data_IF_088331833144
#
_entry.id   IF_088331833144
#
_cell.length_a   1.000
_cell.length_b   1.000
_cell.length_c   1.000
_cell.angle_alpha   90.00
_cell.angle_beta   90.00
_cell.angle_gamma   90.00
#
_symmetry.space_group_name_H-M   'P 1'
#
loop_
_entity.id
_entity.type
_entity.pdbx_description
1 polymer ?
#
# COMPACT_ATOMS: atom_id res chain seq x y z
N UNK A 1 29.14 -14.19 10.08
CA UNK A 1 28.72 -12.79 9.69
C UNK A 1 29.96 -12.64 8.80
N UNK A 2 28.99 -11.17 8.24
CA UNK A 2 29.36 -10.64 6.80
C UNK A 2 29.58 -9.00 6.84
N UNK A 3 30.74 -8.72 6.17
CA UNK A 3 30.86 -7.03 6.40
C UNK A 3 30.28 -7.11 4.64
N UNK A 4 28.97 -5.95 4.66
CA UNK A 4 28.82 -5.49 3.19
C UNK A 4 28.61 -4.19 3.02
N UNK A 5 29.34 -3.28 1.57
CA UNK A 5 29.74 -2.23 1.72
C UNK A 5 28.97 -1.88 -0.21
N UNK A 6 28.89 -0.76 -0.41
CA UNK A 6 28.40 -0.27 -1.55
C UNK A 6 29.29 1.37 -2.14
N UNK A 7 28.57 1.71 -3.08
CA UNK A 7 29.23 3.13 -3.36
C UNK A 7 28.95 4.12 -2.02
N UNK A 8 27.37 3.70 -2.04
CA UNK A 8 26.79 4.43 -1.11
C UNK A 8 25.89 3.59 -0.21
N UNK A 9 25.24 4.23 1.11
CA UNK A 9 24.42 3.76 1.57
C UNK A 9 23.10 4.42 2.14
N UNK A 10 21.87 4.01 2.67
CA UNK A 10 21.03 5.07 2.82
C UNK A 10 20.93 4.85 4.54
N UNK A 11 21.61 5.79 4.73
CA UNK A 11 21.02 5.80 6.55
C UNK A 11 20.76 7.15 6.71
N UNK A 12 19.81 6.72 7.58
CA UNK A 12 18.95 7.89 8.44
C UNK A 12 18.32 8.77 7.11
N UNK A 13 17.65 8.38 5.75
CA UNK A 13 17.52 9.17 4.99
C UNK A 13 18.43 10.12 4.16
N UNK A 14 20.06 9.49 4.44
CA UNK A 14 20.53 10.34 4.04
C UNK A 14 21.45 9.51 3.13
N UNK A 15 22.26 9.71 1.75
CA UNK A 15 23.46 8.61 0.79
C UNK A 15 24.75 8.81 1.61
N UNK A 16 25.59 7.82 2.47
CA UNK A 16 26.22 8.04 3.03
C UNK A 16 27.34 6.90 2.09
N UNK A 17 29.02 7.87 1.89
CA UNK A 17 29.81 6.81 1.32
C UNK A 17 30.54 6.06 2.19
N UNK A 18 31.20 5.03 2.05
CA UNK A 18 32.22 4.69 3.09
C UNK A 18 32.05 3.17 4.13
N UNK A 19 30.57 2.96 4.09
CA UNK A 19 29.56 2.67 5.29
C UNK A 19 29.71 1.24 4.60
N UNK A 20 30.29 0.37 6.00
CA UNK A 20 30.34 -0.94 5.94
C UNK A 20 29.30 -1.74 7.02
N UNK A 21 28.44 -2.31 6.95
CA UNK A 21 27.07 -2.75 7.35
C UNK A 21 27.97 -4.58 8.06
N UNK A 22 27.53 -4.50 9.18
CA UNK A 22 28.22 -5.51 9.57
C UNK A 22 26.71 -6.57 10.03
N UNK A 23 26.41 -7.84 9.10
CA UNK A 23 25.53 -8.89 9.46
C UNK A 23 26.08 -10.36 10.08
N UNK A 24 25.02 -10.34 11.35
CA UNK A 24 25.09 -11.75 11.11
C UNK A 24 24.56 -12.88 10.17
N UNK A 25 24.84 -14.27 11.18
CA UNK A 25 24.11 -15.46 10.42
C UNK A 25 22.59 -15.63 10.16
N UNK A 26 21.64 -14.57 11.15
CA UNK A 26 20.34 -14.42 11.16
C UNK A 26 20.16 -13.56 10.38
N UNK A 27 20.43 -12.41 9.70
CA UNK A 27 20.33 -11.47 9.17
C UNK A 27 20.30 -9.97 9.72
N UNK A 28 20.40 -10.34 11.25
CA UNK A 28 20.71 -8.68 11.65
C UNK A 28 21.76 -8.12 11.71
N UNK A 29 21.92 -6.44 11.70
CA UNK A 29 22.47 -5.65 11.66
C UNK A 29 23.10 -5.68 12.83
N UNK A 30 24.60 -6.20 13.21
CA UNK A 30 25.13 -5.96 14.20
C UNK A 30 25.62 -4.98 14.54
N UNK A 31 26.55 -4.31 13.15
CA UNK A 31 27.55 -3.50 13.40
C UNK A 31 27.02 -2.34 12.13
N UNK A 32 27.29 -0.89 12.12
CA UNK A 32 27.70 0.18 11.41
C UNK A 32 28.99 0.97 11.23
N UNK A 33 29.78 0.70 10.49
CA UNK A 33 31.25 1.16 10.85
C UNK A 33 31.86 1.88 9.18
N UNK A 34 32.46 3.10 9.50
CA UNK A 34 33.46 3.47 8.33
C UNK A 34 34.46 2.67 7.47
N UNK A 35 35.02 2.64 6.06
CA UNK A 35 35.56 2.00 6.20
C UNK A 35 36.94 2.15 6.09
N UNK A 36 37.32 3.41 6.82
CA UNK A 36 38.69 3.82 7.25
C UNK A 36 38.84 3.34 8.65
N UNK A 37 37.85 2.65 9.59
CA UNK A 37 38.26 2.35 10.76
C UNK A 37 38.29 0.51 10.59
N UNK A 38 38.24 0.20 9.51
CA UNK A 38 38.96 -0.89 9.31
C UNK A 38 39.84 -1.79 9.18
N UNK A 39 40.57 -2.48 10.06
CA UNK A 39 41.92 -2.96 9.71
C UNK A 39 42.20 -4.21 8.27
N UNK A 40 40.94 -4.76 7.75
CA UNK A 40 41.13 -5.71 6.90
C UNK A 40 39.75 -5.49 5.76
N UNK A 41 40.25 -4.62 4.80
CA UNK A 41 39.46 -4.32 4.17
C UNK A 41 38.41 -5.80 2.75
N UNK A 42 40.06 -6.65 3.10
CA UNK A 42 39.87 -7.75 2.10
C UNK A 42 38.91 -9.03 2.72
N UNK A 43 38.10 -9.05 3.47
CA UNK A 43 37.17 -9.49 4.42
C UNK A 43 35.41 -8.87 3.79
N UNK A 44 35.96 -7.61 3.68
CA UNK A 44 33.96 -6.86 2.78
C UNK A 44 33.70 -7.13 1.51
N UNK A 45 32.57 -7.59 1.57
CA UNK A 45 31.66 -8.06 0.35
C UNK A 45 31.13 -6.51 -0.41
N UNK A 46 31.87 -6.05 -1.40
CA UNK A 46 31.41 -5.08 -2.21
C UNK A 46 30.76 -5.21 -3.20
N UNK A 47 29.20 -4.35 -3.02
CA UNK A 47 28.01 -4.36 -4.19
C UNK A 47 28.30 -3.50 -4.87
N UNK A 48 28.25 -2.66 -6.40
CA UNK A 48 28.14 -1.62 -6.70
C UNK A 48 26.93 -0.96 -6.57
N UNK A 49 26.83 0.33 -6.08
CA UNK A 49 25.13 1.03 -6.29
C UNK A 49 25.26 1.39 -4.76
N UNK A 50 24.23 1.14 -4.61
CA UNK A 50 22.96 2.25 -3.39
C UNK A 50 22.91 0.64 -2.41
N UNK A 51 23.50 0.66 -1.17
CA UNK A 51 22.72 -0.49 -0.14
C UNK A 51 21.55 0.56 0.32
N UNK A 52 20.61 -0.11 0.62
CA UNK A 52 19.08 0.22 0.92
C UNK A 52 18.90 -0.86 1.86
N UNK A 53 17.47 -0.45 3.05
CA UNK A 53 16.77 -1.37 3.02
C UNK A 53 16.02 -1.91 2.53
N UNK A 54 15.39 -3.74 2.96
CA UNK A 54 14.47 -4.34 1.68
C UNK A 54 12.95 -3.18 1.74
N UNK A 55 13.07 -3.35 0.15
CA UNK A 55 11.56 -2.31 0.24
C UNK A 55 10.04 -2.73 0.90
N UNK A 56 9.07 -2.26 1.33
CA UNK A 56 7.95 -2.13 1.88
C UNK A 56 7.41 -1.80 0.75
N UNK A 57 6.54 -3.03 0.01
CA UNK A 57 4.98 -2.71 -0.81
C UNK A 57 3.78 -2.21 0.29
N UNK A 58 3.74 -0.99 0.60
CA UNK A 58 2.86 -0.71 1.47
C UNK A 58 1.40 -0.94 0.84
N UNK A 59 0.30 -1.18 -0.21
CA UNK A 59 -0.72 -1.48 -0.72
C UNK A 59 -0.48 -2.81 -2.26
N UNK A 60 -1.30 -3.72 -1.85
CA UNK A 60 -0.87 -4.61 -3.09
C UNK A 60 -2.33 -5.51 -2.96
N UNK A 61 -2.85 -5.87 -4.20
CA UNK A 61 -3.69 -6.64 -4.00
C UNK A 61 -2.95 -7.94 -5.13
N UNK A 62 -2.51 -9.19 -4.44
CA UNK A 62 -1.47 -9.74 -5.21
C UNK A 62 -2.53 -11.08 -5.08
N UNK A 63 -3.42 -10.98 -5.10
CA UNK A 63 -4.95 -12.22 -5.42
C UNK A 63 -4.92 -11.76 -6.75
N UNK A 64 -5.10 -10.45 -7.54
CA UNK A 64 -5.49 -9.80 -8.58
C UNK A 64 -4.80 -10.41 -9.43
N UNK A 65 -3.20 -10.67 -9.49
CA UNK A 65 -2.29 -10.51 -10.53
C UNK A 65 -2.73 -11.60 -11.91
N UNK A 66 -3.74 -12.41 -11.50
CA UNK A 66 -3.89 -13.12 -12.88
C UNK A 66 -4.85 -12.14 -13.84
N UNK A 67 -5.12 -10.99 -13.36
CA UNK A 67 -6.01 -10.38 -14.64
C UNK A 67 -4.50 -9.60 -14.72
N UNK A 68 -3.43 -9.18 -14.92
CA UNK A 68 -2.11 -9.13 -15.62
C UNK A 68 -2.74 -8.59 -17.42
N UNK A 69 -3.24 -7.34 -17.84
CA UNK A 69 -3.41 -7.22 -19.10
C UNK A 69 -4.99 -7.59 -19.45
N UNK A 70 -5.36 -8.03 -18.78
CA UNK A 70 -6.61 -8.35 -18.80
C UNK A 70 -7.89 -7.57 -19.24
N UNK A 71 -7.51 -6.25 -18.32
CA UNK A 71 -8.12 -5.00 -18.55
C UNK A 71 -7.62 -3.93 -19.14
N UNK A 72 -8.26 -3.03 -20.20
CA UNK A 72 -8.24 -1.91 -21.28
C UNK A 72 -7.30 -0.60 -20.29
N UNK A 73 -6.20 0.20 -20.16
CA UNK A 73 -6.04 1.43 -19.87
C UNK A 73 -6.75 2.28 -19.99
N UNK A 74 -6.84 3.21 -19.82
CA UNK A 74 -7.70 4.73 -19.80
C UNK A 74 -8.89 4.24 -19.72
N UNK A 75 -9.57 3.01 -18.76
CA UNK A 75 -10.97 2.91 -19.22
C UNK A 75 -11.79 4.19 -17.76
N UNK A 76 -10.74 4.56 -17.03
CA UNK A 76 -11.69 5.34 -15.85
C UNK A 76 -11.74 4.78 -14.56
N UNK A 77 -12.16 5.93 -13.42
CA UNK A 77 -12.73 4.55 -12.51
C UNK A 77 -13.52 3.09 -12.73
N UNK A 78 -14.41 4.44 -12.90
CA UNK A 78 -16.11 3.80 -12.89
C UNK A 78 -16.14 2.35 -13.93
N UNK A 79 -15.43 2.72 -15.53
CA UNK A 79 -14.79 1.43 -16.32
C UNK A 79 -14.09 0.61 -15.91
N UNK A 80 -13.28 1.06 -15.11
CA UNK A 80 -12.13 -0.20 -14.41
C UNK A 80 -12.72 -1.21 -13.67
N UNK A 81 -13.83 -0.31 -12.42
CA UNK A 81 -14.84 -1.14 -11.29
C UNK A 81 -15.59 -2.29 -12.91
N UNK A 82 -16.43 -1.93 -13.57
CA UNK A 82 -16.99 -2.79 -14.28
C UNK A 82 -16.37 -3.58 -15.02
N UNK A 83 -15.26 -3.55 -15.38
CA UNK A 83 -14.52 -4.48 -16.39
C UNK A 83 -13.61 -5.30 -15.07
N UNK A 84 -13.40 -5.39 -14.31
CA UNK A 84 -13.08 -6.19 -12.82
C UNK A 84 -14.23 -6.98 -12.92
N UNK A 85 -15.14 -6.65 -12.55
CA UNK A 85 -16.61 -7.27 -12.25
C UNK A 85 -16.54 -8.32 -13.38
N UNK A 86 -16.76 -8.39 -14.89
CA UNK A 86 -16.86 -8.65 -15.55
C UNK A 86 -15.84 -9.78 -16.23
N UNK A 87 -14.71 -9.88 -15.72
CA UNK A 87 -12.92 -10.48 -16.29
C UNK A 87 -12.91 -11.32 -15.07
N UNK A 88 -13.39 -10.61 -13.85
CA UNK A 88 -12.74 -11.64 -12.78
C UNK A 88 -12.93 -13.43 -12.12
N UNK A 89 -14.11 -13.82 -12.86
CA UNK A 89 -14.38 -14.87 -12.82
C UNK A 89 -14.20 -15.86 -13.82
N UNK A 90 -13.25 -15.09 -15.18
CA UNK A 90 -13.28 -16.04 -16.39
C UNK A 90 -12.03 -17.08 -16.34
N UNK A 91 -11.43 -17.16 -14.80
CA UNK A 91 -9.87 -17.76 -14.80
C UNK A 91 -9.97 -18.91 -13.38
N UNK A 92 -9.79 -19.83 -13.41
CA UNK A 92 -9.38 -21.06 -12.34
C UNK A 92 -8.88 -20.63 -10.98
N UNK A 93 -9.10 -21.44 -10.49
CA UNK A 93 -8.10 -21.40 -9.33
C UNK A 93 -6.73 -21.73 -9.32
N UNK A 94 -6.40 -22.66 -10.03
CA UNK A 94 -5.33 -23.02 -10.37
C UNK A 94 -4.19 -21.81 -11.14
N UNK A 95 -5.03 -21.22 -12.10
CA UNK A 95 -4.37 -20.01 -12.82
C UNK A 95 -4.27 -18.51 -11.56
N UNK A 96 -5.00 -18.66 -10.94
CA UNK A 96 -5.15 -17.62 -9.79
C UNK A 96 -3.86 -17.82 -8.93
N UNK A 97 -3.80 -19.01 -8.21
CA UNK A 97 -2.52 -19.29 -7.59
C UNK A 97 -1.12 -19.21 -8.48
N UNK A 98 -1.39 -19.59 -9.11
CA UNK A 98 0.15 -20.12 -10.31
C UNK A 98 0.41 -18.16 -10.56
N UNK A 99 -0.51 -16.93 -10.82
CA UNK A 99 -0.22 -15.84 -11.14
C UNK A 99 0.29 -14.72 -9.84
N UNK A 100 -0.33 -15.73 -8.57
CA UNK A 100 -0.23 -15.06 -7.29
C UNK A 100 1.60 -15.55 -7.19
N UNK A 101 1.58 -16.60 -7.01
CA UNK A 101 3.26 -17.67 -7.06
C UNK A 101 4.13 -16.79 -7.55
N UNK A 102 3.99 -16.12 -8.99
CA UNK A 102 4.73 -15.64 -10.01
C UNK A 102 5.62 -14.35 -9.75
N UNK A 103 3.85 -13.59 -9.19
CA UNK A 103 4.10 -12.28 -8.81
C UNK A 103 4.83 -12.15 -7.21
N UNK A 104 4.39 -12.77 -6.78
CA UNK A 104 5.89 -12.78 -5.02
C UNK A 104 6.81 -13.07 -5.63
N UNK A 105 7.04 -13.87 -6.50
CA UNK A 105 8.77 -14.19 -6.93
C UNK A 105 9.04 -13.17 -7.55
N UNK A 106 8.81 -12.48 -8.31
CA UNK A 106 9.34 -11.14 -8.84
C UNK A 106 9.77 -9.65 -7.98
N UNK A 107 8.20 -9.65 -6.79
CA UNK A 107 8.55 -8.75 -5.81
C UNK A 107 9.82 -9.25 -5.26
N UNK A 108 9.57 -10.27 -4.56
CA UNK A 108 10.85 -11.17 -3.71
C UNK A 108 12.49 -10.43 -4.56
N UNK A 109 12.45 -10.95 -5.84
CA UNK A 109 13.62 -10.81 -6.76
C UNK A 109 13.91 -8.96 -6.85
N UNK A 110 13.23 -8.10 -6.85
CA UNK A 110 13.30 -7.17 -6.44
C UNK A 110 13.59 -6.52 -5.35
N UNK A 111 13.59 -7.29 -4.36
CA UNK A 111 13.87 -6.94 -3.47
C UNK A 111 13.17 -6.31 -2.44
N UNK A 112 11.81 -6.81 -2.25
CA UNK A 112 10.75 -6.27 -1.59
C UNK A 112 10.92 -7.56 -0.30
N UNK A 113 10.61 -6.86 0.74
CA UNK A 113 11.17 -7.70 2.10
C UNK A 113 9.30 -7.79 3.21
N UNK A 114 8.78 -6.37 3.21
CA UNK A 114 7.33 -6.67 3.36
C UNK A 114 5.98 -6.25 2.30
N UNK A 115 4.87 -6.65 2.36
CA UNK A 115 3.83 -6.43 1.63
C UNK A 115 2.52 -5.92 2.61
N UNK A 116 1.79 -5.09 2.51
CA UNK A 116 0.53 -4.72 2.67
C UNK A 116 -0.57 -5.08 1.56
N UNK A 117 -1.25 -6.37 1.89
CA UNK A 117 -1.77 -7.34 1.00
C UNK A 117 -2.97 -7.03 1.34
N UNK A 118 -4.22 -6.10 0.36
CA UNK A 118 -5.28 -6.19 0.19
C UNK A 118 -6.28 -7.96 -0.05
N UNK A 119 -7.05 -8.56 0.15
CA UNK A 119 -6.95 -10.00 0.24
C UNK A 119 -9.35 -9.83 0.30
N UNK A 120 -9.62 -10.63 -0.55
CA UNK A 120 -10.96 -10.67 -0.47
C UNK A 120 -11.48 -12.19 -0.35
N UNK A 121 -10.20 -12.92 -0.81
CA UNK A 121 -10.64 -14.46 0.27
C UNK A 121 -9.14 -15.16 0.51
N UNK A 122 -9.47 -16.28 0.87
CA UNK A 122 -8.19 -16.76 1.58
C UNK A 122 -7.85 -17.81 0.46
N UNK A 123 -7.63 -17.97 -1.08
CA UNK A 123 -7.26 -18.84 -2.09
C UNK A 123 -5.77 -18.90 -2.13
N UNK A 124 -5.02 -17.56 -1.94
CA UNK A 124 -3.80 -17.74 -2.28
C UNK A 124 -3.33 -17.45 -0.81
N UNK A 125 -3.36 -17.43 0.25
CA UNK A 125 -2.67 -17.62 1.23
C UNK A 125 -1.39 -18.90 1.29
N UNK A 126 -1.97 -19.74 0.95
CA UNK A 126 -0.54 -21.11 0.83
C UNK A 126 0.32 -20.21 0.42
N UNK A 127 0.41 -19.64 -0.75
CA UNK A 127 1.40 -18.76 -1.10
C UNK A 127 2.08 -17.63 -0.60
N UNK A 128 1.27 -17.17 0.10
CA UNK A 128 1.87 -16.11 1.39
C UNK A 128 2.47 -16.76 2.45
N UNK A 129 2.18 -17.74 2.71
CA UNK A 129 2.67 -18.57 3.95
C UNK A 129 4.09 -19.28 3.68
N UNK A 130 4.15 -19.70 2.70
CA UNK A 130 5.34 -19.70 2.00
C UNK A 130 6.43 -19.27 1.52
N UNK A 131 5.79 -17.69 1.17
CA UNK A 131 7.15 -16.93 0.78
C UNK A 131 8.11 -16.10 1.88
N UNK A 132 9.08 -15.86 0.66
CA UNK A 132 10.29 -15.48 1.67
C UNK A 132 9.89 -13.79 2.35
N UNK A 133 8.63 -13.06 1.79
CA UNK A 133 8.22 -11.93 2.06
C UNK A 133 6.90 -11.90 3.52
N UNK A 134 7.35 -11.25 4.15
CA UNK A 134 6.65 -10.64 5.24
C UNK A 134 5.29 -9.83 4.60
N UNK A 135 4.31 -10.99 5.04
CA UNK A 135 2.69 -10.32 4.69
C UNK A 135 1.73 -9.83 5.52
N UNK A 136 1.32 -8.88 5.65
CA UNK A 136 0.68 -8.25 6.52
C UNK A 136 -1.08 -7.80 5.37
N UNK A 137 -1.79 -8.83 5.82
CA UNK A 137 -3.29 -9.64 5.10
C UNK A 137 -4.19 -8.92 5.44
N UNK A 138 -4.60 -7.74 4.46
CA UNK A 138 -5.95 -7.13 5.50
C UNK A 138 -6.67 -7.77 4.46
N UNK A 139 -8.05 -8.39 4.85
CA UNK A 139 -9.24 -8.77 4.54
C UNK A 139 -10.44 -7.50 4.40
N UNK A 140 -10.50 -7.27 2.83
CA UNK A 140 -11.70 -6.14 2.73
C UNK A 140 -12.79 -6.18 2.38
N UNK A 141 -13.37 -5.27 2.96
CA UNK A 141 -15.06 -5.21 2.50
C UNK A 141 -15.73 -4.29 2.06
N UNK A 142 -16.18 -5.01 1.05
CA UNK A 142 -16.97 -3.86 -0.22
C UNK A 142 -18.24 -4.55 -0.50
N UNK A 143 -19.14 -3.52 -0.98
CA UNK A 143 -20.22 -3.53 -1.44
C UNK A 143 -21.76 -3.37 -0.77
N UNK A 144 -22.37 -2.34 -0.90
CA UNK A 144 -22.97 -1.54 -0.30
C UNK A 144 -24.37 -1.95 0.24
N UNK A 145 -24.70 -3.59 -0.29
CA UNK A 145 -25.66 -4.68 0.33
C UNK A 145 -24.77 -5.33 1.28
N UNK A 146 -23.55 -5.26 1.73
CA UNK A 146 -22.87 -6.07 2.46
C UNK A 146 -23.58 -5.14 4.05
N UNK A 147 -24.30 -6.00 4.94
CA UNK A 147 -25.30 -5.66 6.07
C UNK A 147 -23.54 -6.02 7.39
N UNK A 148 -23.07 -7.16 7.12
CA UNK A 148 -21.66 -7.21 8.72
C UNK A 148 -20.29 -7.44 7.77
N UNK A 149 -19.34 -7.32 8.59
CA UNK A 149 -17.89 -7.65 8.79
C UNK A 149 -17.80 -9.16 8.95
N UNK A 150 -18.83 -9.64 9.18
CA UNK A 150 -17.98 -11.05 10.02
C UNK A 150 -17.30 -11.72 9.55
N UNK A 151 -17.38 -11.87 8.00
CA UNK A 151 -17.03 -12.82 6.80
C UNK A 151 -15.18 -12.40 6.92
N UNK A 152 -15.07 -11.38 7.10
CA UNK A 152 -13.32 -10.28 6.93
C UNK A 152 -12.83 -11.14 8.17
N UNK A 153 -14.07 -11.00 9.53
CA UNK A 153 -13.04 -11.25 10.77
C UNK A 153 -12.84 -12.76 10.69
N UNK A 154 -13.68 -13.62 10.78
CA UNK A 154 -13.43 -14.80 10.09
C UNK A 154 -12.08 -14.99 9.74
N UNK A 155 -12.06 -14.64 8.53
CA UNK A 155 -10.73 -15.16 7.71
C UNK A 155 -9.28 -14.77 7.99
N UNK A 156 -9.62 -13.03 8.85
CA UNK A 156 -8.37 -12.86 9.44
C UNK A 156 -7.94 -13.52 11.12
N UNK A 157 -8.70 -13.81 11.73
CA UNK A 157 -8.84 -14.84 12.95
C UNK A 157 -7.58 -15.94 12.31
N UNK A 158 -7.73 -16.15 11.37
CA UNK A 158 -7.06 -17.97 11.12
C UNK A 158 -5.29 -17.39 10.69
N UNK A 159 -5.06 -16.32 10.77
CA UNK A 159 -3.97 -15.96 10.26
C UNK A 159 -3.03 -14.45 11.18
N UNK A 160 -1.50 -15.06 11.43
CA UNK A 160 -0.90 -14.19 11.70
C UNK A 160 -1.13 -12.66 10.67
N UNK A 161 -0.35 -11.70 11.32
CA UNK A 161 -0.83 -10.21 10.79
C UNK A 161 -1.80 -10.13 9.63
N UNK A 162 -3.18 -10.47 10.33
CA UNK A 162 -3.91 -10.39 9.53
C UNK A 162 -4.89 -9.23 9.92
N UNK A 163 -5.86 -8.60 9.60
CA UNK A 163 -6.98 -7.74 9.71
C UNK A 163 -8.01 -7.83 9.16
N UNK A 164 -8.94 -7.04 9.24
CA UNK A 164 -10.20 -6.54 8.09
C UNK A 164 -10.08 -5.26 7.95
N UNK A 165 -10.66 -4.48 6.81
CA UNK A 165 -10.35 -3.24 6.39
C UNK A 165 -11.73 -2.93 5.42
N UNK A 166 -12.00 -1.66 5.81
CA UNK A 166 -12.99 -1.27 4.74
C UNK A 166 -12.56 -1.14 3.17
N UNK A 167 -13.19 -1.49 2.08
CA UNK A 167 -12.42 -0.89 1.12
C UNK A 167 -12.02 0.05 0.65
N UNK A 168 -13.37 1.15 0.72
CA UNK A 168 -13.48 2.99 0.50
C UNK A 168 -14.00 3.44 1.33
N UNK A 169 -14.39 4.86 1.25
CA UNK A 169 -14.80 5.69 1.59
C UNK A 169 -16.38 5.49 0.75
N UNK A 170 -16.81 4.69 -0.31
CA UNK A 170 -17.83 4.80 -0.89
C UNK A 170 -18.49 3.92 -1.04
N UNK A 171 -17.85 2.18 -1.06
CA UNK A 171 -18.17 1.04 -0.99
C UNK A 171 -19.11 0.49 0.26
N UNK A 172 -18.60 0.31 1.30
CA UNK A 172 -19.69 0.25 2.45
C UNK A 172 -20.96 1.44 3.01
N UNK A 173 -21.54 1.11 3.49
CA UNK A 173 -23.12 1.02 4.51
C UNK A 173 -22.02 1.68 5.59
N UNK A 174 -22.67 2.53 6.58
CA UNK A 174 -22.19 3.12 7.60
C UNK A 174 -21.98 2.70 8.55
N UNK A 175 -22.72 1.39 9.16
CA UNK A 175 -22.51 0.89 9.66
C UNK A 175 -22.13 -0.20 10.09
N UNK A 176 -21.43 -0.85 8.81
CA UNK A 176 -19.90 -1.74 8.03
C UNK A 176 -18.90 -1.06 8.03
N UNK A 177 -19.32 -0.15 8.03
CA UNK A 177 -17.76 0.64 7.67
C UNK A 177 -17.15 0.65 9.15
N UNK A 178 -17.97 1.65 10.11
CA UNK A 178 -17.58 1.73 11.23
C UNK A 178 -17.12 0.72 12.24
N UNK A 179 -18.09 -0.55 11.97
CA UNK A 179 -17.71 -1.71 12.80
C UNK A 179 -16.79 -2.31 12.37
N UNK A 180 -15.72 -2.20 11.38
CA UNK A 180 -14.41 -2.77 10.83
C UNK A 180 -13.64 -1.50 11.75
N UNK A 181 -13.69 -0.06 11.42
CA UNK A 181 -12.88 1.15 11.81
C UNK A 181 -12.69 0.95 13.56
N UNK A 182 -13.21 0.12 14.22
CA UNK A 182 -13.60 0.52 15.48
C UNK A 182 -13.05 -1.56 16.00
N UNK A 183 -12.85 -2.17 15.17
CA UNK A 183 -12.96 -3.41 15.53
C UNK A 183 -10.56 -3.86 15.22
N UNK A 184 -10.33 -4.64 16.25
CA UNK A 184 -8.97 -5.18 15.85
C UNK A 184 -7.52 -3.85 16.01
N UNK A 185 -6.63 -4.67 15.64
CA UNK A 185 -5.11 -3.66 15.97
C UNK A 185 -4.49 -3.46 14.87
N UNK A 186 -4.76 -3.98 13.72
CA UNK A 186 -3.94 -3.63 12.73
C UNK A 186 -4.73 -2.78 11.86
N UNK A 187 -3.78 -2.67 10.96
CA UNK A 187 -3.96 -0.74 10.34
C UNK A 187 -4.55 -1.14 9.51
N UNK A 188 -6.17 0.02 9.35
CA UNK A 188 -6.75 0.02 8.14
C UNK A 188 -6.07 0.52 6.87
N UNK A 189 -6.35 0.00 5.37
CA UNK A 189 -5.90 0.56 4.58
C UNK A 189 -7.56 0.97 3.73
N UNK A 190 -7.43 2.15 3.22
CA UNK A 190 -8.73 2.91 2.51
C UNK A 190 -8.76 3.28 1.37
N UNK A 191 -9.08 2.81 0.48
CA UNK A 191 -8.62 3.58 -1.03
C UNK A 191 -9.36 4.94 -0.86
N UNK A 192 -9.11 5.97 -0.99
CA UNK A 192 -9.39 7.08 -0.75
C UNK A 192 -8.94 8.04 -1.72
N UNK A 193 -10.06 9.12 -2.69
CA UNK A 193 -9.63 10.07 -3.36
C UNK A 193 -8.85 9.43 -4.51
N UNK A 194 -9.33 8.40 -5.20
CA UNK A 194 -8.29 8.03 -6.21
C UNK A 194 -8.88 8.64 -7.80
N UNK A 195 -10.76 9.31 -7.53
CA UNK A 195 -10.99 9.65 -8.75
C UNK A 195 -11.71 10.66 -8.34
N UNK A 196 -11.76 12.17 -9.15
CA UNK A 196 -13.07 13.02 -9.07
C UNK A 196 -14.48 12.02 -9.04
N UNK A 197 -14.55 11.10 -9.16
CA UNK A 197 -16.02 10.41 -9.29
C UNK A 197 -16.46 10.30 -7.48
N UNK A 198 -15.37 10.22 -6.49
CA UNK A 198 -15.54 9.89 -4.69
C UNK A 198 -16.21 10.99 -4.52
N UNK A 199 -15.57 12.32 -5.11
CA UNK A 199 -16.16 13.62 -4.25
C UNK A 199 -17.47 13.86 -5.29
N UNK A 200 -17.64 13.66 -6.34
CA UNK A 200 -18.70 13.70 -7.13
C UNK A 200 -19.71 13.10 -6.60
N UNK A 201 -19.89 12.01 -5.76
CA UNK A 201 -20.69 10.81 -5.60
C UNK A 201 -21.84 10.86 -4.54
N UNK A 202 -20.20 12.01 -3.18
CA UNK A 202 -21.17 12.91 -1.87
C UNK A 202 -21.77 14.11 -2.44
N UNK A 203 -21.57 14.48 -3.39
CA UNK A 203 -21.84 15.73 -3.55
C UNK A 203 -23.70 15.47 -4.98
N UNK A 204 -23.24 14.24 -4.90
CA UNK A 204 -25.01 13.25 -5.50
C UNK A 204 -24.72 13.80 -7.20
N UNK A 205 -23.83 13.58 -7.65
CA UNK A 205 -23.73 13.81 -9.08
C UNK A 205 -22.30 12.75 -9.49
N UNK A 206 -22.37 12.77 -11.21
CA UNK A 206 -20.98 12.00 -11.85
C UNK A 206 -21.66 10.27 -12.29
N UNK A 207 -20.27 9.94 -12.40
CA UNK A 207 -20.83 8.13 -13.12
C UNK A 207 -21.02 7.26 -12.10
N UNK A 208 -20.31 7.92 -10.72
CA UNK A 208 -20.33 6.93 -9.38
C UNK A 208 -22.05 6.92 -9.00
N UNK A 209 -22.23 8.07 -9.12
CA UNK A 209 -23.68 8.63 -8.58
C UNK A 209 -25.03 7.90 -9.11
N UNK A 210 -24.37 8.13 -10.93
CA UNK A 210 -25.60 7.75 -11.77
C UNK A 210 -25.47 5.77 -11.82
N UNK A 211 -24.64 5.37 -11.28
CA UNK A 211 -24.61 4.19 -11.21
C UNK A 211 -25.18 3.28 -10.37
N UNK A 212 -24.57 4.04 -8.91
CA UNK A 212 -25.53 3.33 -7.56
C UNK A 212 -27.39 3.82 -7.42
N UNK A 213 -27.27 4.87 -8.25
CA UNK A 213 -28.61 5.13 -8.44
C UNK A 213 -29.48 4.24 -9.00
N UNK A 214 -28.82 4.27 -10.58
CA UNK A 214 -29.60 3.26 -11.39
C UNK A 214 -29.82 1.12 -10.57
N UNK A 215 -28.51 1.20 -9.68
CA UNK A 215 -28.81 0.22 -9.22
C UNK A 215 -30.09 -0.13 -7.76
N UNK A 216 -30.69 1.22 -7.59
CA UNK A 216 -31.37 1.43 -6.20
C UNK A 216 -30.53 1.35 -4.85
N UNK A 217 -28.82 1.13 -5.05
CA UNK A 217 -28.24 1.83 -3.63
C UNK A 217 -28.50 2.43 -3.02
N UNK A 218 -28.83 2.63 -1.85
CA UNK A 218 -28.46 3.93 -0.64
C UNK A 218 -27.41 3.74 -0.12
N UNK A 219 -26.80 5.20 -0.23
CA UNK A 219 -25.77 5.80 0.60
C UNK A 219 -25.57 6.23 1.69
N UNK A 220 -26.07 5.88 2.82
CA UNK A 220 -26.56 6.29 4.19
C UNK A 220 -25.04 7.17 4.66
N UNK A 221 -24.08 7.24 4.31
CA UNK A 221 -22.84 7.88 4.22
C UNK A 221 -22.76 9.05 3.75
N UNK A 222 -23.61 9.73 2.61
CA UNK A 222 -23.43 10.68 2.05
C UNK A 222 -23.67 12.66 2.77
N UNK A 223 -24.16 11.97 4.20
CA UNK A 223 -24.03 13.13 5.14
C UNK A 223 -22.94 13.90 5.43
N UNK A 224 -21.93 13.08 5.41
CA UNK A 224 -20.47 13.42 6.13
C UNK A 224 -20.20 14.71 5.48
N UNK A 225 -20.54 14.57 4.13
CA UNK A 225 -20.31 15.63 2.96
C UNK A 225 -18.97 15.72 2.09
N UNK A 226 -18.22 14.57 2.73
CA UNK A 226 -16.61 14.38 2.13
C UNK A 226 -16.06 12.73 2.77
N UNK A 227 -15.40 12.65 1.77
CA UNK A 227 -14.35 11.24 1.95
C UNK A 227 -13.59 11.93 3.24
N UNK A 228 -12.47 12.92 3.24
CA UNK A 228 -12.00 13.11 4.94
C UNK A 228 -12.76 13.67 5.70
N UNK A 229 -13.89 13.69 5.38
CA UNK A 229 -15.16 13.94 6.94
C UNK A 229 -15.91 12.54 7.20
N UNK A 230 -16.35 11.81 6.52
CA UNK A 230 -16.40 10.17 6.84
C UNK A 230 -15.10 9.32 7.37
N UNK A 231 -13.82 9.51 6.70
CA UNK A 231 -13.04 9.07 8.13
C UNK A 231 -12.76 9.78 9.29
N UNK A 232 -12.47 10.68 9.09
CA UNK A 232 -12.21 11.59 10.70
C UNK A 232 -13.44 11.75 11.15
N UNK A 233 -15.19 11.11 10.59
CA UNK A 233 -15.55 11.40 11.93
C UNK A 233 -15.98 9.54 12.58
N UNK A 234 -15.85 8.48 11.56
CA UNK A 234 -15.62 6.74 11.64
C UNK A 234 -15.28 6.41 12.12
N UNK A 235 -13.31 6.48 11.71
CA UNK A 235 -12.48 5.60 12.58
C UNK A 235 -11.51 6.70 13.41
N UNK A 236 -11.35 5.89 14.63
CA UNK A 236 -10.51 6.37 16.11
C UNK A 236 -9.55 6.92 16.02
N UNK A 237 -9.44 8.43 16.32
CA UNK A 237 -7.89 9.03 16.55
C UNK A 237 -6.50 7.81 16.38
N UNK A 238 -6.59 7.15 16.84
CA UNK A 238 -5.79 6.04 17.68
C UNK A 238 -5.29 4.62 16.71
N UNK A 239 -6.61 4.79 15.77
CA UNK A 239 -6.44 3.72 14.70
C UNK A 239 -4.80 4.08 13.40
N UNK A 240 -4.49 3.19 13.43
CA UNK A 240 -3.02 2.87 12.38
C UNK A 240 -3.85 2.78 11.34
N UNK A 241 -3.79 4.00 10.52
CA UNK A 241 -4.28 4.48 8.90
C UNK A 241 -3.76 4.75 7.64
N UNK A 242 -3.94 3.40 6.81
CA UNK A 242 -2.78 3.85 5.31
C UNK A 242 -4.53 4.44 4.50
N UNK A 243 -4.03 5.45 3.69
CA UNK A 243 -4.91 5.88 2.61
C UNK A 243 -4.00 5.91 1.57
N UNK A 244 -4.93 5.37 0.21
CA UNK A 244 -4.63 4.58 -0.88
C UNK A 244 -5.05 5.72 -1.72
N UNK A 245 -3.97 6.01 -2.59
CA UNK A 245 -4.16 6.55 -3.97
C UNK A 245 -3.63 8.15 -3.72
N UNK A 246 -4.55 8.97 -3.02
CA UNK A 246 -4.85 10.17 -2.62
C UNK A 246 -4.85 11.39 -3.93
N UNK A 247 -5.42 10.85 -5.38
CA UNK A 247 -4.53 11.58 -6.31
C UNK A 247 -5.71 12.75 -6.62
N UNK A 248 -6.57 12.98 -5.83
CA UNK A 248 -7.92 14.12 -5.35
C UNK A 248 -7.53 14.43 -4.60
N UNK A 249 -7.03 14.35 -3.49
CA UNK A 249 -6.65 14.96 -1.86
C UNK A 249 -6.01 16.32 -1.95
N UNK A 250 -6.88 17.32 -1.30
CA UNK A 250 -6.83 18.44 -1.26
C UNK A 250 -6.09 19.20 0.23
N UNK A 251 -5.20 19.93 0.48
CA UNK A 251 -4.64 20.82 1.53
C UNK A 251 -5.34 20.57 2.63
N UNK A 252 -7.26 20.37 2.34
CA UNK A 252 -8.11 20.79 3.65
C UNK A 252 -8.13 19.26 3.97
N UNK A 253 -8.08 18.44 3.00
CA UNK A 253 -8.26 16.97 4.08
C UNK A 253 -7.16 16.17 3.97
N UNK A 254 -5.64 16.47 3.79
CA UNK A 254 -4.94 16.40 4.74
C UNK A 254 -4.36 17.28 6.03
N UNK A 255 -5.14 18.21 6.27
CA UNK A 255 -4.98 19.08 7.19
C UNK A 255 -6.10 18.33 7.83
N UNK A 256 -7.46 18.30 7.94
CA UNK A 256 -8.32 17.48 8.62
C UNK A 256 -8.34 16.33 9.00
N UNK A 257 -6.81 15.36 8.61
CA UNK A 257 -6.94 13.96 9.00
C UNK A 257 -5.77 14.28 10.03
N UNK A 258 -4.79 14.73 9.55
CA UNK A 258 -3.58 15.64 10.62
C UNK A 258 -3.82 15.85 11.86
N UNK A 259 -5.48 16.59 11.47
CA UNK A 259 -5.34 17.08 13.23
C UNK A 259 -6.27 16.17 14.01
N UNK A 260 -7.40 15.02 13.16
CA UNK A 260 -8.03 14.06 13.43
C UNK A 260 -7.15 13.05 14.30
N UNK A 261 -5.68 12.68 13.59
CA UNK A 261 -5.05 11.28 14.19
C UNK A 261 -4.24 11.84 14.81
N UNK A 262 -4.09 10.95 15.97
CA UNK A 262 -2.99 11.09 16.67
C UNK A 262 -1.77 10.53 16.51
N UNK A 263 -1.39 9.58 15.49
CA UNK A 263 -0.65 9.94 14.48
C UNK A 263 -1.26 10.01 13.01
N UNK A 264 -0.93 11.28 12.47
CA UNK A 264 -0.98 11.18 10.95
C UNK A 264 -1.09 10.20 10.18
N UNK A 265 -2.12 9.63 9.89
CA UNK A 265 -2.14 8.70 8.63
C UNK A 265 -1.24 8.52 7.65
N UNK A 266 -0.59 7.31 7.24
CA UNK A 266 0.58 6.99 6.09
C UNK A 266 -0.62 7.04 4.27
N UNK A 267 0.19 8.33 3.75
CA UNK A 267 -0.17 8.26 2.42
C UNK A 267 0.16 6.95 1.33
N UNK A 268 -0.15 6.11 0.96
CA UNK A 268 0.74 5.52 -0.17
C UNK A 268 -0.33 5.41 -1.78
N UNK A 269 1.14 6.26 -2.65
CA UNK A 269 0.80 6.05 -3.67
C UNK A 269 0.96 5.04 -4.59
N UNK A 270 0.52 4.90 -5.46
CA UNK A 270 0.40 4.06 -6.93
C UNK A 270 0.01 4.11 -7.97
N UNK A 271 1.50 5.02 -8.45
CA UNK A 271 1.75 6.01 -9.27
C UNK A 271 1.34 5.03 -10.83
N UNK A 272 1.33 3.91 -10.79
CA UNK A 272 1.25 2.80 -12.32
C UNK A 272 -0.20 2.94 -12.60
N UNK A 273 -1.04 2.55 -11.25
CA UNK A 273 -2.25 2.30 -11.43
C UNK A 273 -2.29 2.97 -11.65
N UNK A 274 -2.30 4.44 -10.99
CA UNK A 274 -3.29 5.49 -11.15
C UNK A 274 -3.53 5.75 -12.64
N UNK A 275 -1.92 6.23 -13.11
CA UNK A 275 -2.19 6.55 -14.65
C UNK A 275 -2.28 5.32 -15.33
N UNK A 276 -2.43 3.88 -15.37
CA UNK A 276 -2.94 3.37 -16.14
C UNK A 276 -4.49 3.56 -16.32
N UNK A 277 -5.11 3.81 -15.10
CA UNK A 277 -6.70 3.61 -14.78
C UNK A 277 -7.31 4.86 -15.59
N UNK A 278 -6.92 5.86 -15.25
CA UNK A 278 -6.85 7.61 -15.55
C UNK A 278 -5.94 8.46 -15.83
N UNK A 279 -5.18 7.92 -15.92
CA UNK A 279 -4.08 8.73 -16.83
C UNK A 279 -3.92 9.97 -15.95
N UNK A 280 -3.58 9.93 -13.76
CA UNK A 280 -3.76 10.93 -13.16
C UNK A 280 -2.71 10.98 -12.33
N UNK A 281 -1.93 11.67 -11.68
CA UNK A 281 -0.68 11.41 -10.74
C UNK A 281 -1.54 11.85 -9.26
N UNK A 282 -1.17 11.37 -8.35
CA UNK A 282 -1.20 12.06 -6.62
C UNK A 282 -0.26 13.28 -6.69
N UNK A 283 -0.92 14.45 -5.88
CA UNK A 283 -0.48 15.66 -5.95
C UNK A 283 0.53 15.79 -4.72
N UNK A 284 1.95 15.00 -5.05
CA UNK A 284 2.98 14.86 -3.87
C UNK A 284 3.65 15.97 -2.99
N UNK A 285 3.81 17.18 -3.98
CA UNK A 285 4.46 18.28 -3.87
C UNK A 285 3.37 19.02 -2.37
N UNK A 286 1.84 18.68 -2.71
CA UNK A 286 0.98 19.60 -2.05
C UNK A 286 1.27 18.52 -0.47
N UNK A 287 1.56 17.26 -1.12
CA UNK A 287 1.52 16.50 0.24
C UNK A 287 2.55 16.55 1.17
N UNK A 288 3.59 16.44 0.57
CA UNK A 288 4.98 16.76 1.28
C UNK A 288 4.75 18.08 1.74
N UNK A 289 4.47 19.21 1.72
CA UNK A 289 4.03 20.48 1.87
C UNK A 289 3.13 20.66 3.57
N UNK A 290 2.27 19.50 3.14
CA UNK A 290 0.83 19.59 4.44
C UNK A 290 1.75 18.53 5.58
N UNK A 291 3.03 18.15 5.13
CA UNK A 291 4.01 17.45 6.40
C UNK A 291 3.68 15.62 6.36
N UNK A 292 2.71 15.05 5.28
CA UNK A 292 2.06 13.74 5.42
C UNK A 292 3.33 12.97 4.85
N UNK A 293 3.08 11.78 5.98
CA UNK A 293 3.93 10.61 5.53
C UNK A 293 3.44 10.15 4.46
N UNK A 294 4.47 9.84 3.16
CA UNK A 294 4.19 9.38 1.89
C UNK A 294 5.07 7.81 2.00
N UNK A 295 4.50 6.82 1.45
CA UNK A 295 4.95 5.51 1.15
C UNK A 295 4.30 5.01 -0.34
N UNK A 296 4.80 3.80 -0.82
CA UNK A 296 4.53 3.66 -1.72
C UNK A 296 4.02 2.10 -2.04
N UNK A 297 3.26 2.00 -2.82
CA UNK A 297 2.26 0.57 -3.10
C UNK A 297 2.24 0.52 -4.73
N UNK A 298 2.39 -0.54 -5.31
CA UNK A 298 2.53 -1.60 -6.19
C UNK A 298 0.64 -1.91 -7.37
N UNK A 299 -0.06 -1.62 -5.82
CA UNK A 299 -1.52 -1.94 -6.30
C UNK A 299 -2.04 -3.38 -6.65
N UNK A 300 -2.62 -3.46 -7.95
CA UNK A 300 -3.13 -4.86 -8.39
C UNK A 300 -2.24 -4.89 -9.74
N UNK A 301 -2.13 -6.00 -10.11
CA UNK A 301 -1.42 -6.26 -12.07
C UNK A 301 -3.07 -6.16 -12.81
N UNK A 302 -4.00 -6.24 -12.15
CA UNK A 302 -5.42 -5.80 -12.71
C UNK A 302 -4.98 -4.09 -13.61
N UNK A 303 -4.82 -3.26 -12.28
CA UNK A 303 -4.22 -2.04 -12.70
C UNK A 303 -2.93 -1.44 -13.05
N UNK A 304 -1.91 -2.32 -13.48
CA UNK A 304 -0.47 -2.06 -13.84
C UNK A 304 -0.10 -3.02 -14.69
N UNK A 305 0.87 -3.06 -15.30
CA UNK A 305 2.27 -4.05 -15.91
C UNK A 305 2.88 -4.57 -15.08
N UNK A 306 3.25 -3.98 -14.44
CA UNK A 306 4.11 -4.64 -13.35
C UNK A 306 3.91 -4.46 -11.84
N UNK A 307 4.35 -5.49 -10.86
CA UNK A 307 4.19 -5.61 -9.84
C UNK A 307 5.27 -5.26 -9.05
N UNK A 308 5.72 -3.80 -9.26
CA UNK A 308 7.29 -3.29 -9.05
C UNK A 308 7.51 -2.05 -8.94
N UNK A 309 8.33 -2.18 -7.02
CA UNK A 309 8.22 -0.89 -6.49
C UNK A 309 8.78 0.37 -7.15
N UNK A 310 10.24 -0.05 -8.08
CA UNK A 310 10.81 0.76 -8.69
C UNK A 310 10.49 1.51 -9.75
N UNK A 311 9.75 0.62 -10.55
CA UNK A 311 8.34 1.34 -11.57
C UNK A 311 8.04 2.54 -11.01
N UNK A 312 7.32 2.14 -10.02
CA UNK A 312 6.59 3.20 -8.66
C UNK A 312 7.45 4.41 -8.86
N UNK A 313 8.48 3.52 -8.27
CA UNK A 313 9.54 5.33 -7.75
C UNK A 313 9.78 5.83 -8.84
N UNK A 314 10.18 5.28 -10.45
CA UNK A 314 10.53 6.22 -11.54
C UNK A 314 9.54 7.19 -11.88
N UNK A 315 8.05 7.18 -11.34
CA UNK A 315 6.81 7.48 -12.03
C UNK A 315 6.36 8.74 -11.02
N UNK A 316 7.14 8.84 -10.25
CA UNK A 316 7.25 10.16 -9.17
C UNK A 316 8.27 11.25 -9.45
N UNK A 317 7.31 12.44 -9.74
CA UNK A 317 7.89 13.03 -10.12
C UNK A 317 7.99 14.17 -8.97
N UNK A 318 9.04 15.59 -9.29
CA UNK A 318 9.61 16.36 -8.34
C UNK A 318 9.94 16.37 -6.69
N UNK A 319 10.94 14.67 -6.74
CA UNK A 319 11.08 14.10 -5.65
C UNK A 319 12.82 13.74 -5.46
N UNK A 320 13.63 13.67 -4.74
CA UNK A 320 15.06 13.89 -4.67
C UNK A 320 15.07 11.82 -4.32
N UNK A 321 16.25 11.75 -4.70
CA UNK A 321 16.36 9.89 -4.96
C UNK A 321 16.23 9.11 -3.27
N UNK A 322 16.38 10.21 -2.59
CA UNK A 322 16.48 9.79 -1.02
C UNK A 322 15.06 9.92 -0.04
N UNK A 323 14.49 10.42 -1.10
CA UNK A 323 13.16 11.00 -0.53
C UNK A 323 12.62 9.65 -1.03
N UNK A 324 12.39 9.06 -2.10
CA UNK A 324 11.78 8.06 -3.25
C UNK A 324 12.44 6.99 -2.25
N UNK A 325 13.68 6.64 -1.86
CA UNK A 325 13.87 5.29 -1.81
C UNK A 325 13.58 5.17 -0.02
N UNK A 326 13.23 6.34 0.62
CA UNK A 326 12.99 6.40 2.51
C UNK A 326 11.11 5.84 1.83
N UNK A 327 10.17 7.08 1.24
CA UNK A 327 8.86 5.97 0.58
C UNK A 327 8.67 4.54 0.66
N UNK A 328 9.81 4.04 -0.30
CA UNK A 328 9.67 3.08 -0.35
C UNK A 328 10.35 1.93 0.65
N UNK A 329 10.88 2.63 1.58
CA UNK A 329 11.22 2.07 2.46
C UNK A 329 10.45 1.86 4.17
N UNK A 330 11.76 3.18 4.55
CA UNK A 330 11.09 3.02 6.33
C UNK A 330 9.35 3.95 6.63
N UNK A 331 8.96 4.71 5.51
CA UNK A 331 7.78 5.16 5.54
C UNK A 331 6.98 3.77 5.08
N UNK A 332 7.08 3.03 4.11
CA UNK A 332 6.57 1.30 3.95
C UNK A 332 6.00 0.59 5.83
N UNK A 333 7.14 0.91 6.31
CA UNK A 333 7.39 0.13 7.27
C UNK A 333 7.25 0.89 8.28
N UNK A 334 6.71 1.75 8.45
CA UNK A 334 5.58 2.52 9.39
C UNK A 334 4.53 2.42 9.07
N UNK A 335 3.99 2.07 7.92
CA UNK A 335 2.66 2.20 7.71
C UNK A 335 1.71 1.06 8.24
N UNK A 336 3.02 -0.10 8.50
CA UNK A 336 2.97 -1.61 8.69
C UNK A 336 2.84 -1.94 10.26
N UNK A 337 3.61 -0.61 10.72
CA UNK A 337 3.76 -0.75 12.32
C UNK A 337 5.31 -1.12 12.58
N UNK A 338 5.96 -2.06 11.53
CA UNK A 338 7.17 -2.74 11.38
C UNK A 338 8.65 -1.75 11.50
N UNK A 339 8.49 -0.28 11.67
CA UNK A 339 9.65 0.08 11.73
C UNK A 339 10.85 -0.22 12.78
N UNK A 340 10.24 -0.77 13.76
CA UNK A 340 11.42 -1.21 15.09
C UNK A 340 12.16 -2.33 14.61
N UNK A 341 11.87 -2.86 13.02
CA UNK A 341 12.72 -4.04 12.83
C UNK A 341 12.98 -4.12 10.85
N UNK A 342 12.37 -3.03 10.36
CA UNK A 342 12.48 -2.97 9.15
C UNK A 342 12.37 -1.54 8.56
N UNK A 343 13.11 -1.43 7.07
CA UNK A 343 13.27 -0.43 6.50
C UNK A 343 14.19 0.77 6.59
N UNK A 344 14.95 0.42 7.65
CA UNK A 344 15.90 1.19 7.86
C UNK A 344 17.26 0.43 7.86
N UNK A 345 18.34 1.09 8.08
CA UNK A 345 19.81 0.24 8.12
C UNK A 345 20.03 1.19 9.32
N UNK A 346 19.97 -0.07 10.72
CA UNK A 346 20.04 0.53 11.84
C UNK A 346 20.57 -0.84 13.16
N UNK A 347 21.58 -0.61 13.74
CA UNK A 347 21.83 -1.81 14.71
C UNK A 347 21.05 -2.37 15.88
#
# INVERSE_FOLDING_TARGET
MRKIASHYALINGALERGIVVEVDDHGTITDITRHDTIDNLASVEFYPGILIPGMINAHCHLELSYLRGAIAEATGFAGFAREIGRVRGNYTNEERIHAASVADSEMWHEGVEAVCDIANDTLIMPVKERSKIEYHTLFEAFGLLTEKADAQFAMAAQYRHAGATPHSTYSLQDGVFREIANSGSEPLSIHMLESDDETALYNKYGSLWDWYSRMGWECDFLHYGSPAQRIASSVPADRPTILVHGCKATAKDVALLNDHFHRPPVWVLCPESNRYISGITPPISMLREMGATIAIGTDSLASARHISMVKNIQLLDDITLTNALTYATLNGAKALGIADRKGSIEV
#
